data_IF_021219035940
#
_entry.id   IF_021219035940
#
_cell.length_a   1.000
_cell.length_b   1.000
_cell.length_c   1.000
_cell.angle_alpha   90.00
_cell.angle_beta   90.00
_cell.angle_gamma   90.00
#
_symmetry.space_group_name_H-M   'P 1'
#
loop_
_entity.id
_entity.type
_entity.pdbx_description
1 polymer ?
#
# COMPACT_ATOMS: atom_id res chain seq x y z
N UNK A 1 -11.77 -13.23 21.13
CA UNK A 1 -11.62 -14.88 20.39
C UNK A 1 -11.03 -14.25 19.41
N UNK A 2 -9.89 -14.95 19.04
CA UNK A 2 -9.19 -14.75 17.67
C UNK A 2 -10.40 -15.93 16.54
N UNK A 3 -9.75 -15.17 14.98
CA UNK A 3 -10.78 -15.87 14.02
C UNK A 3 -9.54 -17.11 13.56
N UNK A 4 -9.53 -17.89 12.96
CA UNK A 4 -9.12 -18.42 12.29
C UNK A 4 -9.02 -17.77 10.67
N UNK A 5 -8.12 -17.70 9.91
CA UNK A 5 -8.52 -17.68 8.62
C UNK A 5 -7.97 -18.75 7.91
N UNK A 6 -8.36 -19.08 6.73
CA UNK A 6 -8.94 -20.32 6.46
C UNK A 6 -8.87 -20.75 5.44
N UNK A 7 -8.21 -20.09 3.79
CA UNK A 7 -8.16 -20.31 2.76
C UNK A 7 -7.82 -21.42 1.69
N UNK A 8 -8.72 -21.28 0.80
CA UNK A 8 -8.19 -22.65 -0.11
C UNK A 8 -7.93 -22.95 -1.42
N UNK A 9 -7.48 -22.07 -1.74
CA UNK A 9 -6.38 -21.28 -2.97
C UNK A 9 -6.01 -19.83 -3.28
N UNK A 10 -5.01 -19.30 -3.20
CA UNK A 10 -4.17 -18.22 -3.43
C UNK A 10 -3.19 -18.33 -5.19
N UNK A 11 -4.00 -17.42 -5.60
CA UNK A 11 -3.33 -17.23 -7.36
C UNK A 11 -2.81 -15.59 -6.95
N UNK A 12 -1.90 -15.50 -6.74
CA UNK A 12 -0.90 -14.53 -7.04
C UNK A 12 -0.34 -13.69 -7.69
N UNK A 13 -0.19 -12.77 -8.84
CA UNK A 13 0.01 -12.93 -9.97
C UNK A 13 1.74 -12.11 -9.85
N UNK A 14 1.80 -10.77 -8.95
CA UNK A 14 2.84 -9.70 -8.84
C UNK A 14 2.39 -9.79 -7.21
N UNK A 15 3.94 -9.06 -6.59
CA UNK A 15 4.39 -8.85 -5.94
C UNK A 15 5.77 -7.97 -5.58
N UNK A 16 5.62 -6.60 -5.58
CA UNK A 16 6.42 -5.71 -6.16
C UNK A 16 6.66 -4.44 -5.10
N UNK A 17 8.00 -3.72 -4.81
CA UNK A 17 8.06 -2.60 -4.61
C UNK A 17 7.43 -2.10 -3.05
N UNK A 18 8.43 -2.82 -1.95
CA UNK A 18 8.21 -2.62 -0.72
C UNK A 18 6.47 -3.24 -0.03
N UNK A 19 6.33 -5.12 -0.38
CA UNK A 19 5.04 -5.54 -0.63
C UNK A 19 5.20 -6.59 0.55
N UNK A 20 4.31 -7.17 0.87
CA UNK A 20 4.31 -8.09 1.94
C UNK A 20 3.24 -8.82 1.75
N UNK A 21 3.76 -10.33 1.45
CA UNK A 21 2.53 -11.29 1.63
C UNK A 21 2.97 -12.63 2.46
N UNK A 22 1.75 -12.24 3.56
CA UNK A 22 1.91 -12.23 5.06
C UNK A 22 0.93 -13.67 5.28
N UNK A 23 0.97 -15.09 5.62
CA UNK A 23 0.11 -16.36 5.89
C UNK A 23 0.56 -16.07 7.58
N UNK A 24 -0.05 -16.26 8.52
CA UNK A 24 -0.10 -16.16 9.67
C UNK A 24 -0.55 -15.11 10.67
N UNK A 25 -0.50 -14.98 12.22
CA UNK A 25 -0.94 -14.04 12.84
C UNK A 25 0.25 -12.79 13.35
N UNK A 26 0.54 -11.80 12.93
CA UNK A 26 0.80 -10.80 13.17
C UNK A 26 0.49 -9.70 14.47
N UNK A 27 1.40 -9.07 15.10
CA UNK A 27 1.23 -8.24 16.32
C UNK A 27 1.16 -6.83 15.60
N UNK A 28 2.29 -6.20 14.66
CA UNK A 28 1.93 -5.10 14.25
C UNK A 28 2.70 -5.26 12.55
N UNK A 29 2.16 -4.45 12.10
CA UNK A 29 2.59 -4.31 10.28
C UNK A 29 2.96 -2.83 10.18
N UNK A 30 4.24 -2.24 9.78
CA UNK A 30 4.79 -1.05 8.85
C UNK A 30 5.10 -1.21 7.57
N UNK A 31 4.37 -0.51 7.00
CA UNK A 31 4.81 -0.59 5.76
C UNK A 31 4.89 0.94 5.30
N UNK A 32 5.67 1.13 4.52
CA UNK A 32 6.55 3.14 4.14
C UNK A 32 6.92 3.00 2.86
N UNK A 33 6.19 3.65 1.97
CA UNK A 33 7.12 4.04 0.29
C UNK A 33 6.96 5.06 0.35
N UNK A 34 7.94 5.83 -0.82
CA UNK A 34 7.40 7.44 -1.47
C UNK A 34 8.42 6.90 -2.69
N UNK A 35 7.33 7.22 -3.73
CA UNK A 35 7.84 7.25 -5.10
C UNK A 35 7.46 8.06 -5.73
N UNK A 36 9.00 8.33 -6.65
CA UNK A 36 8.90 9.54 -7.61
C UNK A 36 9.42 8.89 -9.30
N UNK A 37 8.24 9.50 -10.18
CA UNK A 37 8.26 9.13 -10.85
C UNK A 37 8.22 9.73 -12.43
N UNK A 38 8.95 10.50 -13.33
CA UNK A 38 9.30 10.72 -14.06
C UNK A 38 9.49 10.47 -15.73
N UNK A 39 7.73 10.35 -15.97
CA UNK A 39 8.13 10.09 -17.63
C UNK A 39 7.99 11.09 -18.82
N UNK A 40 9.26 11.24 -19.70
CA UNK A 40 9.56 11.71 -20.33
C UNK A 40 9.58 11.33 -21.88
N UNK A 41 8.85 12.24 -23.07
CA UNK A 41 8.56 12.09 -24.58
C UNK A 41 9.44 11.62 -25.39
N UNK A 42 11.20 11.93 -24.64
CA UNK A 42 12.09 11.36 -25.24
C UNK A 42 12.79 11.12 -24.22
N UNK A 43 13.71 10.12 -24.54
CA UNK A 43 14.45 9.46 -23.61
C UNK A 43 16.05 9.93 -22.63
N UNK A 44 15.50 11.35 -22.15
CA UNK A 44 16.75 11.79 -21.22
C UNK A 44 16.49 11.52 -19.99
N UNK A 45 17.62 11.51 -19.42
CA UNK A 45 17.76 10.96 -18.11
C UNK A 45 18.77 12.08 -17.45
N UNK A 46 18.41 12.35 -15.88
CA UNK A 46 19.42 13.67 -15.27
C UNK A 46 19.53 13.00 -14.05
N UNK A 47 20.05 12.85 -13.18
CA UNK A 47 20.99 12.48 -12.61
C UNK A 47 20.20 12.82 -11.17
N UNK A 48 19.63 13.99 -11.10
CA UNK A 48 18.84 14.52 -9.96
C UNK A 48 17.65 14.49 -10.59
N UNK A 49 16.45 13.29 -10.82
CA UNK A 49 14.88 13.21 -11.36
C UNK A 49 14.12 13.85 -10.81
N UNK A 50 14.07 14.36 -9.22
CA UNK A 50 13.34 15.62 -8.69
C UNK A 50 13.09 15.12 -7.16
N UNK A 51 13.36 16.13 -6.35
CA UNK A 51 13.34 16.18 -4.68
C UNK A 51 12.06 15.40 -4.03
N UNK A 52 12.02 14.98 -3.14
CA UNK A 52 10.40 14.85 -2.62
C UNK A 52 10.17 16.20 -1.59
N UNK A 53 10.58 17.04 -1.35
CA UNK A 53 10.71 18.33 -0.49
C UNK A 53 9.79 18.97 -1.35
N UNK A 54 9.97 19.23 -2.80
CA UNK A 54 9.69 19.96 -3.72
C UNK A 54 7.74 19.95 -3.76
N UNK A 55 7.30 18.49 -3.47
CA UNK A 55 5.89 18.48 -3.91
C UNK A 55 5.00 18.07 -2.35
N UNK A 56 4.20 19.01 -1.82
CA UNK A 56 3.45 18.75 -0.54
C UNK A 56 2.98 16.98 -0.52
N UNK A 57 2.96 16.47 -1.44
CA UNK A 57 2.51 15.09 -0.87
C UNK A 57 3.29 14.27 -0.18
N UNK A 58 4.66 14.37 -0.47
CA UNK A 58 5.82 13.64 0.37
C UNK A 58 5.87 14.65 1.56
N UNK A 59 5.36 15.36 2.33
CA UNK A 59 5.13 16.28 3.66
C UNK A 59 3.90 16.49 4.10
N UNK A 60 2.67 16.18 3.69
CA UNK A 60 1.86 16.25 4.48
C UNK A 60 1.68 15.46 5.33
N UNK A 61 1.12 15.76 6.65
CA UNK A 61 1.05 15.47 7.99
C UNK A 61 -0.04 13.76 7.53
N UNK A 62 0.38 12.72 8.25
CA UNK A 62 -1.15 11.46 7.89
C UNK A 62 -2.33 11.84 8.99
N UNK A 63 -3.52 11.73 7.89
CA UNK A 63 -4.61 11.96 9.08
C UNK A 63 -4.94 11.46 10.25
N UNK A 64 -4.81 12.14 11.10
CA UNK A 64 -4.42 11.74 12.80
C UNK A 64 -6.37 11.16 13.34
N UNK A 65 -7.00 10.21 13.30
CA UNK A 65 -7.95 10.08 13.72
C UNK A 65 -7.94 10.17 15.25
N UNK A 66 -8.10 11.75 15.25
CA UNK A 66 -8.52 11.96 17.00
C UNK A 66 -9.61 11.13 17.52
N UNK A 67 -9.84 10.15 18.56
CA UNK A 67 -11.02 9.98 19.11
C UNK A 67 -10.94 10.11 20.19
N UNK A 68 -12.43 11.44 20.35
CA UNK A 68 -12.51 11.98 21.26
C UNK A 68 -13.76 11.59 22.17
N UNK A 69 -14.18 9.87 22.24
CA UNK A 69 -14.61 9.80 23.32
C UNK A 69 -14.15 8.12 23.35
N UNK A 70 -14.49 7.46 24.35
CA UNK A 70 -14.60 6.03 24.78
C UNK A 70 -15.01 5.20 24.05
N UNK A 71 -14.78 4.18 22.80
CA UNK A 71 -15.42 3.35 22.38
C UNK A 71 -15.32 2.13 22.77
N UNK A 72 -16.13 1.40 23.09
CA UNK A 72 -16.29 -0.07 23.83
C UNK A 72 -16.94 -1.01 22.24
N UNK A 73 -15.93 -1.66 22.17
CA UNK A 73 -16.65 -2.78 20.79
C UNK A 73 -16.41 -4.03 21.64
N UNK A 74 -17.89 -4.48 21.89
CA UNK A 74 -17.56 -5.89 22.10
C UNK A 74 -18.03 -6.67 20.89
N UNK A 75 -17.35 -7.94 20.51
CA UNK A 75 -16.82 -8.68 19.33
C UNK A 75 -18.05 -9.97 19.54
N UNK A 76 -18.50 -10.26 18.98
CA UNK A 76 -19.15 -11.90 19.30
C UNK A 76 -18.98 -12.46 17.65
N UNK A 77 -18.03 -13.42 17.85
CA UNK A 77 -17.84 -14.28 16.42
C UNK A 77 -18.48 -15.58 16.63
N UNK A 78 -19.82 -16.19 16.02
CA UNK A 78 -20.52 -16.93 15.87
C UNK A 78 -19.52 -18.09 15.62
N UNK A 79 -19.52 -17.65 14.17
CA UNK A 79 -17.82 -18.88 13.45
C UNK A 79 -16.30 -18.91 14.02
N UNK A 80 -15.84 -19.93 14.50
CA UNK A 80 -14.81 -19.68 14.75
C UNK A 80 -13.26 -19.78 13.52
N UNK A 81 -14.23 -19.61 12.27
CA UNK A 81 -12.98 -19.68 11.37
C UNK A 81 -14.15 -18.71 9.97
N UNK A 82 -13.08 -18.00 9.57
CA UNK A 82 -13.41 -17.19 8.03
C UNK A 82 -12.91 -18.26 7.36
N UNK A 83 -13.75 -18.78 6.43
CA UNK A 83 -13.27 -19.65 5.21
C UNK A 83 -13.32 -18.79 3.72
N UNK A 84 -12.41 -18.59 3.01
CA UNK A 84 -12.91 -18.19 1.24
C UNK A 84 -11.98 -19.33 1.05
N UNK A 85 -12.85 -19.23 -0.13
CA UNK A 85 -12.44 -20.64 -1.30
C UNK A 85 -11.33 -20.05 -1.87
N UNK A 86 -11.24 -19.04 -3.05
CA UNK A 86 -10.17 -18.55 -3.45
C UNK A 86 -9.96 -17.10 -3.64
N UNK A 87 -8.63 -16.65 -3.85
CA UNK A 87 -8.37 -15.34 -3.88
C UNK A 87 -7.38 -15.84 -5.07
N UNK A 88 -8.06 -14.27 -6.05
CA UNK A 88 -7.43 -14.37 -6.89
C UNK A 88 -6.85 -12.69 -6.68
N UNK A 89 -5.14 -12.65 -6.92
CA UNK A 89 -4.82 -10.45 -7.07
C UNK A 89 -4.05 -10.78 -8.10
N UNK A 90 -4.25 -9.86 -8.78
CA UNK A 90 -3.29 -9.28 -9.76
C UNK A 90 -1.64 -8.81 -9.28
N UNK A 91 -1.71 -7.94 -8.05
CA UNK A 91 -0.82 -7.46 -8.04
C UNK A 91 -0.63 -6.90 -6.63
N UNK A 92 0.46 -7.11 -5.19
CA UNK A 92 0.41 -6.59 -4.14
C UNK A 92 1.89 -5.29 -4.39
N UNK A 93 1.55 -3.97 -4.54
CA UNK A 93 2.19 -3.24 -4.43
C UNK A 93 2.69 -1.88 -3.78
N UNK A 94 4.09 -1.57 -3.81
CA UNK A 94 4.08 -0.06 -2.96
C UNK A 94 3.50 0.24 -1.54
N UNK A 95 4.42 -0.65 -1.01
CA UNK A 95 3.50 -0.32 0.87
C UNK A 95 2.53 -0.80 1.00
N UNK A 96 1.90 -2.24 0.41
CA UNK A 96 0.60 -3.00 0.36
C UNK A 96 0.90 -4.20 0.62
N UNK A 97 0.37 -4.78 1.56
CA UNK A 97 0.14 -6.12 2.04
C UNK A 97 -1.03 -6.91 2.39
N UNK A 98 -0.38 -8.02 1.63
CA UNK A 98 -1.51 -9.18 1.15
C UNK A 98 -1.31 -10.28 3.11
N UNK A 99 -2.30 -9.88 3.85
CA UNK A 99 -2.17 -10.67 5.51
C UNK A 99 -3.25 -11.30 5.35
N UNK A 100 -3.12 -12.67 5.47
CA UNK A 100 -4.30 -14.22 5.83
C UNK A 100 -3.67 -14.79 7.37
N UNK A 101 -4.30 -13.83 8.01
CA UNK A 101 -4.44 -14.03 9.76
C UNK A 101 -4.56 -12.88 10.47
N UNK A 102 -4.33 -12.87 11.57
CA UNK A 102 -5.02 -11.69 12.82
C UNK A 102 -3.69 -10.86 12.81
N UNK A 103 -3.94 -9.68 12.92
CA UNK A 103 -2.92 -8.40 13.59
C UNK A 103 -3.58 -7.42 14.11
N UNK A 104 -2.93 -6.88 15.23
CA UNK A 104 -3.33 -6.00 16.23
C UNK A 104 -3.33 -4.70 15.10
N UNK A 105 -2.24 -4.27 14.64
CA UNK A 105 -2.27 -2.69 14.14
C UNK A 105 -1.48 -2.63 12.89
N UNK A 106 -1.71 -2.06 12.13
CA UNK A 106 -1.30 -1.59 11.08
C UNK A 106 -1.25 -0.31 10.88
N UNK A 107 -0.06 0.12 10.23
CA UNK A 107 0.49 1.31 10.00
C UNK A 107 1.08 1.53 8.81
N UNK A 108 0.22 2.16 7.51
CA UNK A 108 1.00 1.40 6.28
C UNK A 108 0.99 3.08 5.79
N UNK A 109 2.01 3.65 4.70
CA UNK A 109 2.19 4.93 4.27
C UNK A 109 2.34 4.49 2.62
N UNK A 110 2.10 5.25 1.51
CA UNK A 110 2.19 5.03 0.64
C UNK A 110 2.38 6.13 -0.09
N UNK A 111 3.44 6.67 -0.75
CA UNK A 111 3.17 8.63 -1.71
C UNK A 111 3.91 8.16 -3.00
N UNK A 112 2.56 9.04 -3.58
CA UNK A 112 3.40 8.31 -4.86
C UNK A 112 2.61 9.59 -5.90
N UNK A 113 3.99 10.32 -6.88
CA UNK A 113 3.87 10.96 -7.72
C UNK A 113 4.57 10.58 -9.13
N UNK A 114 3.68 11.06 -10.12
CA UNK A 114 3.64 10.80 -11.19
C UNK A 114 3.85 11.75 -12.17
N UNK A 115 4.76 12.21 -12.92
CA UNK A 115 4.97 13.36 -13.24
C UNK A 115 4.81 13.32 -15.08
N UNK A 116 4.55 13.65 -16.19
CA UNK A 116 4.77 13.05 -17.68
C UNK A 116 5.23 14.40 -18.22
N UNK A 117 6.13 14.52 -18.79
CA UNK A 117 6.88 15.69 -19.58
C UNK A 117 6.93 15.54 -21.01
N UNK A 118 5.44 16.61 -21.70
CA UNK A 118 5.69 16.30 -22.81
C UNK A 118 6.29 17.87 -23.49
N UNK A 119 6.80 17.40 -24.84
CA UNK A 119 7.47 18.51 -25.63
C UNK A 119 6.17 19.55 -26.12
N UNK A 120 5.87 20.31 -26.43
CA UNK A 120 5.17 21.27 -27.07
C UNK A 120 5.52 21.35 -28.48
N UNK A 121 4.32 21.29 -28.80
CA UNK A 121 4.52 21.11 -30.56
C UNK A 121 5.36 22.19 -31.73
N UNK A 122 5.47 23.24 -30.86
CA UNK A 122 6.26 24.32 -31.73
C UNK A 122 8.07 24.14 -31.44
N UNK A 123 8.50 23.01 -30.87
CA UNK A 123 9.63 22.71 -30.35
C UNK A 123 10.49 21.25 -31.33
N UNK A 124 9.39 21.54 -32.39
CA UNK A 124 9.44 19.90 -33.36
C UNK A 124 10.91 21.11 -34.62
N UNK A 125 11.15 22.04 -34.58
CA UNK A 125 11.49 22.59 -35.43
C UNK A 125 13.37 22.53 -35.58
#
# INVERSE_FOLDING_TARGET
MVRVSHVGKIDLNALSFTSTFEIGDSCQIFAFSRVFAVQRQEQIFYSEEGNFSEFPIFNRLLPHLVTTEPIVMRRNNISKKICVNNLDILGVSTASILHIGSTRCIINESRVKHIRQLTEPNDRT
#
